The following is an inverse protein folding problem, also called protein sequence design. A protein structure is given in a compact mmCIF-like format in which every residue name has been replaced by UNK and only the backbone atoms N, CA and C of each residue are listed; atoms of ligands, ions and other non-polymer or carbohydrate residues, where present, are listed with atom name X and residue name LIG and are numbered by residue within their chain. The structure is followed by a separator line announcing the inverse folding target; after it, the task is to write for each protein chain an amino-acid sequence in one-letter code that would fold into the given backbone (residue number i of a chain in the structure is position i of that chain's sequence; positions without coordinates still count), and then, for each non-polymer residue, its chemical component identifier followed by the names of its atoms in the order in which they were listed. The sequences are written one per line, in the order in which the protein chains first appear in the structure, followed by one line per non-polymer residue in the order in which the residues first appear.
data_IF_225455512920
#
_entry.id   IF_225455512920
#
_cell.length_a   1.000
_cell.length_b   1.000
_cell.length_c   1.000
_cell.angle_alpha   90.00
_cell.angle_beta   90.00
_cell.angle_gamma   90.00
#
_symmetry.space_group_name_H-M   'P 1'
#
loop_
_entity.id
_entity.type
_entity.pdbx_description
1 polymer ?
#
# COMPACT_ATOMS: atom_id res chain seq x y z
N UNK A 1 5.90 2.54 -80.21
CA UNK A 1 5.58 1.38 -80.68
C UNK A 1 5.98 0.16 -79.97
N UNK A 2 4.25 -0.12 -79.08
CA UNK A 2 3.82 -1.00 -79.61
C UNK A 2 5.01 -2.43 -79.77
N UNK A 3 4.55 -3.23 -78.77
CA UNK A 3 3.75 -4.50 -78.64
C UNK A 3 4.41 -5.97 -77.23
N UNK A 4 3.77 -5.38 -76.39
CA UNK A 4 2.36 -6.92 -75.83
C UNK A 4 2.46 -7.85 -76.71
N UNK A 5 2.73 -9.16 -76.30
CA UNK A 5 1.63 -10.39 -76.48
C UNK A 5 2.12 -11.52 -75.39
N UNK A 6 1.86 -12.02 -74.36
CA UNK A 6 0.43 -12.75 -74.55
C UNK A 6 0.99 -14.21 -74.56
N UNK A 7 0.26 -15.14 -73.39
CA UNK A 7 -0.29 -16.48 -73.75
C UNK A 7 0.49 -17.68 -73.32
N UNK A 8 0.62 -18.31 -72.21
CA UNK A 8 -1.19 -18.81 -72.03
C UNK A 8 -0.67 -20.43 -71.60
N UNK A 9 -1.52 -20.94 -70.45
CA UNK A 9 -2.08 -22.01 -70.69
C UNK A 9 -1.70 -23.26 -70.20
N UNK A 10 -1.77 -24.21 -69.12
CA UNK A 10 -1.86 -25.69 -68.74
C UNK A 10 -1.21 -26.93 -69.51
N UNK A 11 -1.14 -27.24 -67.76
CA UNK A 11 -1.13 -28.98 -67.33
C UNK A 11 -0.76 -30.30 -67.44
N UNK A 12 0.42 -30.81 -67.07
CA UNK A 12 0.07 -32.22 -66.81
C UNK A 12 0.41 -32.41 -65.30
N UNK A 13 -0.06 -33.39 -64.39
CA UNK A 13 0.23 -34.76 -63.68
C UNK A 13 1.33 -34.87 -62.38
N UNK A 14 0.57 -35.43 -61.02
CA UNK A 14 1.05 -35.52 -59.92
C UNK A 14 1.95 -36.83 -60.14
N UNK A 15 2.32 -37.40 -58.90
CA UNK A 15 1.83 -37.40 -56.97
C UNK A 15 3.16 -37.80 -56.36
N UNK A 16 2.47 -37.51 -54.98
CA UNK A 16 3.29 -38.17 -53.96
C UNK A 16 4.02 -37.15 -53.35
N UNK A 17 3.90 -36.35 -51.78
CA UNK A 17 3.37 -37.07 -50.84
C UNK A 17 2.97 -35.62 -49.74
N UNK A 18 1.73 -36.61 -49.43
CA UNK A 18 1.07 -35.91 -48.17
C UNK A 18 2.05 -35.81 -46.82
N UNK A 19 1.47 -35.30 -45.52
CA UNK A 19 0.91 -34.38 -45.48
C UNK A 19 1.61 -33.45 -44.12
N UNK A 20 1.10 -32.35 -44.01
CA UNK A 20 0.75 -31.43 -42.46
C UNK A 20 -0.43 -30.32 -42.56
N UNK A 21 -1.25 -30.65 -42.05
CA UNK A 21 -1.95 -29.52 -41.81
C UNK A 21 -1.80 -28.79 -40.74
N UNK A 22 -1.93 -27.44 -40.62
CA UNK A 22 -1.77 -26.32 -39.86
C UNK A 22 -3.30 -26.04 -39.37
N UNK A 23 -2.95 -26.31 -38.21
CA UNK A 23 -4.61 -25.92 -37.52
C UNK A 23 -4.64 -24.59 -37.11
N UNK A 24 -5.65 -23.29 -37.75
CA UNK A 24 -6.35 -22.55 -37.37
C UNK A 24 -5.81 -21.85 -36.13
N UNK A 25 -5.24 -20.52 -36.26
CA UNK A 25 -5.59 -19.53 -35.77
C UNK A 25 -7.45 -19.16 -34.94
N UNK A 26 -7.00 -19.74 -33.37
CA UNK A 26 -7.93 -19.44 -32.95
C UNK A 26 -7.32 -17.84 -32.37
N UNK A 27 -8.05 -16.77 -33.20
CA UNK A 27 -8.55 -15.12 -31.99
C UNK A 27 -9.06 -15.76 -31.06
N UNK A 28 -8.24 -16.47 -29.80
CA UNK A 28 -9.72 -16.46 -28.38
C UNK A 28 -9.53 -14.64 -27.81
N UNK A 29 -10.82 -14.37 -27.61
CA UNK A 29 -11.11 -13.29 -27.26
C UNK A 29 -10.85 -13.27 -25.74
N UNK A 30 -9.86 -13.06 -25.33
CA UNK A 30 -9.17 -13.11 -23.87
C UNK A 30 -9.38 -11.86 -23.30
N UNK A 31 -9.53 -10.88 -23.79
CA UNK A 31 -9.65 -9.17 -23.63
C UNK A 31 -10.79 -9.02 -22.72
N UNK A 32 -12.22 -9.87 -23.27
CA UNK A 32 -13.37 -8.89 -22.58
C UNK A 32 -13.21 -9.87 -20.93
N UNK A 33 -12.49 -10.69 -20.42
CA UNK A 33 -12.55 -11.73 -19.16
C UNK A 33 -11.79 -10.60 -18.54
N UNK A 34 -10.46 -9.97 -18.57
CA UNK A 34 -9.71 -9.62 -17.72
C UNK A 34 -10.54 -8.02 -17.60
N UNK A 35 -11.22 -7.81 -18.80
CA UNK A 35 -12.21 -6.10 -18.54
C UNK A 35 -12.90 -6.30 -17.70
N UNK A 36 -13.71 -7.54 -17.39
CA UNK A 36 -14.31 -7.38 -16.60
C UNK A 36 -14.05 -7.78 -15.26
N UNK A 37 -12.87 -8.35 -14.77
CA UNK A 37 -11.99 -8.84 -13.64
C UNK A 37 -11.63 -7.70 -13.03
N UNK A 38 -11.06 -6.62 -14.20
CA UNK A 38 -10.68 -5.28 -13.96
C UNK A 38 -11.32 -4.13 -13.29
N UNK A 39 -12.81 -4.20 -14.20
CA UNK A 39 -13.91 -3.52 -13.86
C UNK A 39 -14.39 -3.81 -12.23
N UNK A 40 -14.81 -5.35 -11.98
CA UNK A 40 -14.89 -5.60 -11.23
C UNK A 40 -13.40 -4.77 -9.40
N UNK A 41 -12.62 -5.65 -9.95
CA UNK A 41 -11.27 -5.31 -8.74
C UNK A 41 -11.39 -3.37 -8.60
N UNK A 42 -12.09 -2.42 -9.50
CA UNK A 42 -12.00 -1.22 -9.61
C UNK A 42 -13.20 -0.97 -8.64
N UNK A 43 -14.26 -1.58 -9.38
CA UNK A 43 -15.88 -1.20 -8.67
C UNK A 43 -15.43 -1.77 -6.72
N UNK A 44 -14.84 -2.94 -6.54
CA UNK A 44 -14.64 -3.04 -5.12
C UNK A 44 -13.68 -2.40 -4.48
N UNK A 45 -12.58 -1.52 -5.14
CA UNK A 45 -11.96 -0.74 -4.86
C UNK A 45 -12.43 0.91 -4.46
N UNK A 46 -13.38 0.83 -5.39
CA UNK A 46 -14.40 2.49 -5.65
C UNK A 46 -15.35 2.11 -4.05
N UNK A 47 -15.97 1.02 -3.78
CA UNK A 47 -17.11 0.31 -2.58
C UNK A 47 -16.17 0.73 -1.64
N UNK A 48 -14.88 -0.08 -1.22
CA UNK A 48 -14.02 0.09 -0.34
C UNK A 48 -13.83 1.39 0.04
N UNK A 49 -13.28 1.95 -0.58
CA UNK A 49 -12.83 3.48 -0.39
C UNK A 49 -13.66 4.46 0.13
N UNK A 50 -15.03 4.25 -0.39
CA UNK A 50 -16.37 5.09 -0.30
C UNK A 50 -16.94 4.97 2.13
N UNK A 51 -16.89 3.67 1.84
CA UNK A 51 -16.95 3.02 3.57
C UNK A 51 -15.61 3.62 4.61
N UNK A 52 -14.46 3.48 3.83
CA UNK A 52 -13.09 4.15 4.78
C UNK A 52 -13.26 5.33 4.94
N UNK A 53 -14.10 6.38 3.77
CA UNK A 53 -13.50 7.59 4.25
C UNK A 53 -13.86 8.33 5.68
N UNK A 54 -15.22 7.99 5.91
CA UNK A 54 -15.94 8.25 7.61
C UNK A 54 -15.18 7.69 8.41
N UNK A 55 -14.48 6.57 8.46
CA UNK A 55 -13.52 5.85 9.45
C UNK A 55 -12.75 6.47 10.00
N UNK A 56 -11.51 7.24 8.60
CA UNK A 56 -10.71 7.90 8.48
C UNK A 56 -10.99 9.45 9.42
N UNK A 57 -11.61 9.67 8.81
CA UNK A 57 -12.38 11.17 9.67
C UNK A 57 -12.78 11.18 11.10
N UNK A 58 -13.17 10.27 11.37
CA UNK A 58 -13.79 10.24 12.72
C UNK A 58 -12.55 9.63 13.72
N UNK A 59 -11.42 8.40 13.14
CA UNK A 59 -10.17 8.37 13.95
C UNK A 59 -9.08 9.62 13.64
N UNK A 60 -9.29 10.50 12.97
CA UNK A 60 -8.41 11.55 12.30
C UNK A 60 -8.77 13.11 13.57
N UNK A 61 -10.06 12.62 14.54
CA UNK A 61 -10.46 13.76 15.70
C UNK A 61 -9.75 13.32 16.89
N UNK A 62 -9.51 11.83 17.21
CA UNK A 62 -9.00 11.47 18.28
C UNK A 62 -7.15 12.21 18.25
N UNK A 63 -7.14 12.64 19.69
CA UNK A 63 -6.23 13.16 20.00
C UNK A 63 -5.32 11.63 19.53
N UNK A 64 -3.66 12.13 19.04
CA UNK A 64 -2.76 11.10 19.22
C UNK A 64 -2.21 11.06 21.06
N UNK A 65 -1.50 10.20 21.36
CA UNK A 65 -0.69 10.05 22.77
C UNK A 65 0.33 10.71 22.31
N UNK A 66 1.14 11.78 22.73
CA UNK A 66 2.60 11.75 22.88
C UNK A 66 3.20 10.75 23.66
N UNK A 67 3.57 9.70 23.14
CA UNK A 67 4.23 8.57 24.31
C UNK A 67 5.80 9.63 24.60
N UNK A 68 5.84 9.27 26.00
CA UNK A 68 7.45 9.89 26.62
C UNK A 68 8.24 8.85 26.55
N UNK A 69 9.55 8.67 27.03
CA UNK A 69 10.28 7.58 26.76
C UNK A 69 10.64 6.73 28.42
N UNK A 70 9.88 7.74 29.60
CA UNK A 70 9.69 6.57 30.37
C UNK A 70 8.03 5.41 30.42
N UNK A 71 7.40 6.33 29.32
CA UNK A 71 5.65 5.06 29.35
C UNK A 71 6.41 3.91 28.72
N UNK A 72 7.63 4.27 27.37
CA UNK A 72 8.17 3.07 26.76
C UNK A 72 8.62 2.48 27.85
N UNK A 73 10.01 2.63 28.66
CA UNK A 73 10.70 2.06 29.66
C UNK A 73 10.23 0.91 30.62
N UNK A 74 9.01 1.80 30.73
CA UNK A 74 8.10 0.76 31.88
C UNK A 74 7.50 -0.32 31.17
N UNK A 75 7.01 -0.31 30.03
CA UNK A 75 6.65 -1.39 29.65
C UNK A 75 7.24 -2.84 29.67
N UNK A 76 8.95 -2.87 29.73
CA UNK A 76 9.51 -3.94 29.76
C UNK A 76 10.17 -4.93 30.92
N UNK A 77 9.38 -5.18 31.81
CA UNK A 77 9.85 -6.10 33.26
C UNK A 77 8.72 -6.73 33.70
N UNK A 78 8.13 -7.17 32.88
CA UNK A 78 7.13 -8.35 33.22
C UNK A 78 7.38 -10.19 32.86
N UNK A 79 7.88 -11.08 33.55
CA UNK A 79 8.02 -12.56 32.80
C UNK A 79 6.86 -12.67 32.51
N UNK A 80 5.74 -12.51 32.94
CA UNK A 80 3.97 -13.22 32.83
C UNK A 80 3.98 -12.39 31.23
N UNK A 81 4.55 -12.22 30.51
CA UNK A 81 3.95 -11.66 29.25
C UNK A 81 3.34 -10.57 28.92
N UNK A 82 2.27 -10.66 29.92
CA UNK A 82 1.13 -9.56 30.12
C UNK A 82 1.63 -7.95 29.80
N UNK A 83 2.95 -7.71 30.11
CA UNK A 83 3.25 -6.29 29.51
C UNK A 83 3.41 -6.51 27.79
N UNK A 84 3.67 -7.46 27.02
CA UNK A 84 3.03 -7.24 25.54
C UNK A 84 1.60 -7.54 25.45
N UNK A 85 1.07 -7.89 26.10
CA UNK A 85 -0.59 -7.88 25.36
C UNK A 85 -0.70 -6.29 25.56
N UNK A 86 -0.73 -5.43 26.85
CA UNK A 86 -0.69 -4.14 26.97
C UNK A 86 -0.03 -3.39 26.00
N UNK A 87 1.22 -3.89 25.65
CA UNK A 87 1.54 -2.63 24.39
C UNK A 87 0.92 -3.39 23.19
N UNK A 88 0.89 -4.34 22.87
CA UNK A 88 0.27 -4.73 21.62
C UNK A 88 -1.32 -4.02 21.26
N UNK A 89 -2.30 -4.12 22.66
CA UNK A 89 -3.58 -3.36 22.87
C UNK A 89 -3.15 -1.69 22.50
N UNK A 90 -2.36 -1.36 22.97
CA UNK A 90 -2.08 -0.03 22.89
C UNK A 90 -1.61 0.47 21.50
N UNK A 91 -1.04 -0.47 20.68
CA UNK A 91 -0.23 0.07 19.40
C UNK A 91 -1.84 -0.09 18.60
N UNK A 92 -2.33 -1.42 18.84
CA UNK A 92 -3.66 -1.30 18.17
C UNK A 92 -4.42 -0.27 18.30
N UNK A 93 -4.38 0.58 19.43
CA UNK A 93 -5.86 1.91 19.13
C UNK A 93 -4.75 2.83 18.59
N UNK A 94 -3.33 3.03 19.31
CA UNK A 94 -2.83 4.60 18.56
C UNK A 94 -2.13 4.03 17.56
N UNK A 95 -1.75 2.87 16.78
CA UNK A 95 -1.34 3.33 15.34
C UNK A 95 -2.50 4.01 14.01
N UNK A 96 -3.60 3.52 14.15
CA UNK A 96 -4.73 3.73 13.11
C UNK A 96 -4.99 5.83 13.60
N UNK A 97 -5.39 5.98 14.61
CA UNK A 97 -5.29 7.14 14.88
C UNK A 97 -4.14 8.14 14.21
N UNK A 98 -2.99 7.57 14.31
CA UNK A 98 -1.33 8.48 13.59
C UNK A 98 -1.49 8.25 12.01
N UNK A 99 -2.00 6.99 11.55
CA UNK A 99 -2.43 7.17 10.46
C UNK A 99 -3.47 7.84 10.00
N UNK A 100 -4.47 7.47 10.31
CA UNK A 100 -5.47 8.84 10.27
C UNK A 100 -5.23 9.94 10.14
N UNK A 101 -4.16 10.79 10.76
CA UNK A 101 -3.47 12.13 10.87
C UNK A 101 -2.45 11.94 9.21
N UNK A 102 -2.37 11.19 9.27
CA UNK A 102 -1.33 11.11 7.78
C UNK A 102 -2.06 11.54 6.63
N UNK A 103 -3.06 10.61 6.61
CA UNK A 103 -4.03 10.58 5.68
C UNK A 103 -4.88 12.07 5.64
N UNK A 104 -4.86 12.32 6.79
CA UNK A 104 -5.75 13.78 6.74
C UNK A 104 -4.57 15.20 6.20
N UNK A 105 -3.40 15.18 6.58
CA UNK A 105 -2.28 15.88 6.00
C UNK A 105 -1.95 15.80 4.72
N UNK A 106 -2.22 14.69 4.35
CA UNK A 106 -2.41 14.36 2.39
C UNK A 106 -3.43 14.92 1.76
N UNK A 107 -4.63 14.85 1.82
CA UNK A 107 -5.92 15.43 1.71
C UNK A 107 -5.76 16.83 1.71
N UNK A 108 -4.98 17.54 2.74
CA UNK A 108 -4.48 19.05 2.72
C UNK A 108 -3.56 19.59 2.02
N UNK A 109 -3.13 18.61 0.91
CA UNK A 109 -2.12 19.11 0.21
C UNK A 109 -2.46 20.30 -1.17
N UNK A 110 -2.22 21.17 -1.62
CA UNK A 110 -2.27 21.61 -3.17
C UNK A 110 -2.77 20.31 -4.06
N UNK A 111 -3.66 20.92 -4.89
CA UNK A 111 -4.19 19.47 -5.61
C UNK A 111 -3.57 18.94 -6.51
N UNK A 112 -2.77 20.29 -7.13
CA UNK A 112 -1.42 19.74 -8.53
C UNK A 112 -0.27 18.85 -7.85
N UNK A 113 -0.38 18.96 -6.38
CA UNK A 113 0.84 17.95 -5.67
C UNK A 113 0.31 17.28 -5.28
N UNK A 114 -1.46 16.59 -4.84
CA UNK A 114 -1.83 15.41 -4.45
C UNK A 114 -2.15 14.66 -5.54
N UNK A 115 -2.04 15.12 -6.94
CA UNK A 115 -2.26 14.49 -8.07
C UNK A 115 -0.98 13.71 -8.72
N UNK A 116 -0.17 14.02 -8.15
CA UNK A 116 1.21 13.96 -8.78
C UNK A 116 1.58 12.23 -8.43
N UNK A 117 1.62 11.14 -8.95
CA UNK A 117 1.33 10.17 -9.32
C UNK A 117 2.08 8.82 -7.90
N UNK A 118 3.25 9.63 -7.86
CA UNK A 118 4.05 9.41 -6.26
C UNK A 118 3.48 9.57 -5.27
N UNK A 119 2.98 10.71 -5.44
CA UNK A 119 2.51 11.36 -3.47
C UNK A 119 1.49 10.64 -3.83
N UNK A 120 0.22 10.65 -4.74
CA UNK A 120 -1.14 9.48 -4.86
C UNK A 120 -0.57 8.13 -4.41
N UNK A 121 0.33 7.45 -4.51
CA UNK A 121 1.15 5.94 -4.11
C UNK A 121 1.06 6.00 -2.74
N UNK A 122 2.20 7.01 -2.27
CA UNK A 122 1.94 6.60 -0.80
C UNK A 122 0.82 7.69 -0.28
N UNK A 123 -0.10 7.63 -0.72
CA UNK A 123 -0.92 8.65 -0.02
C UNK A 123 -2.39 7.16 0.21
N UNK A 124 -1.85 6.10 -1.11
CA UNK A 124 -2.68 5.15 -0.90
C UNK A 124 -1.91 4.01 -0.31
N UNK A 125 -0.59 4.19 -0.07
CA UNK A 125 0.37 3.12 0.65
C UNK A 125 -0.82 3.44 2.33
N UNK A 126 -0.84 4.71 2.70
CA UNK A 126 -1.01 5.16 4.30
C UNK A 126 -2.91 4.83 4.53
N UNK A 127 -4.03 4.59 3.28
CA UNK A 127 -4.86 4.16 3.24
C UNK A 127 -5.04 2.79 3.56
N UNK A 128 -4.31 1.88 2.99
CA UNK A 128 -4.05 0.74 2.90
C UNK A 128 -3.69 0.19 4.09
N UNK A 129 -2.72 0.50 4.85
CA UNK A 129 -2.07 0.47 6.17
C UNK A 129 -3.52 0.90 7.11
N UNK A 130 -4.27 1.91 7.03
CA UNK A 130 -5.53 2.18 7.96
C UNK A 130 -6.11 1.15 8.18
N UNK A 131 -6.90 0.35 6.77
CA UNK A 131 -7.83 -0.49 6.60
C UNK A 131 -7.35 -1.67 7.27
N UNK A 132 -5.94 -2.59 6.81
CA UNK A 132 -5.38 -3.74 7.61
C UNK A 132 -5.41 -3.27 9.09
N UNK A 133 -5.20 -1.96 9.63
CA UNK A 133 -4.62 -1.81 11.29
C UNK A 133 -6.83 -2.02 11.73
N UNK A 134 -7.28 -1.31 11.12
CA UNK A 134 -8.59 -1.15 11.35
C UNK A 134 -9.75 -2.63 11.49
N UNK A 135 -9.32 -3.61 10.38
CA UNK A 135 -9.89 -4.41 10.43
C UNK A 135 -9.40 -5.88 11.07
N UNK A 136 -8.02 -4.92 12.02
CA UNK A 136 -7.72 -6.44 12.99
C UNK A 136 -8.29 -6.51 14.10
N UNK A 137 -8.46 -7.58 14.30
CA UNK A 137 -9.33 -8.02 15.72
C UNK A 137 -8.69 -7.75 17.16
N UNK A 138 -9.37 -7.20 18.00
CA UNK A 138 -9.04 -6.98 18.92
C UNK A 138 -8.30 -7.89 19.70
N UNK A 139 -7.25 -7.37 20.31
CA UNK A 139 -5.73 -8.26 20.46
C UNK A 139 -6.61 -9.12 22.16
N UNK A 140 -6.69 -10.10 21.88
CA UNK A 140 -6.84 -11.00 23.58
C UNK A 140 -6.04 -11.76 24.19
N UNK A 141 -5.44 -12.87 23.15
CA UNK A 141 -4.31 -13.83 23.29
C UNK A 141 -3.40 -14.14 22.32
N UNK A 142 -2.16 -14.40 23.23
CA UNK A 142 -0.84 -14.07 22.61
C UNK A 142 -0.70 -14.54 21.12
N UNK A 143 -1.47 -15.80 20.48
CA UNK A 143 -1.63 -15.89 19.39
C UNK A 143 -2.46 -14.76 18.54
N UNK A 144 -3.18 -13.88 18.83
CA UNK A 144 -3.70 -12.51 18.32
C UNK A 144 -2.81 -11.46 18.54
N UNK A 145 -1.92 -11.35 19.36
CA UNK A 145 -0.62 -10.67 19.22
C UNK A 145 0.93 -10.91 18.53
N UNK A 146 0.53 -12.54 18.14
CA UNK A 146 1.76 -12.53 17.17
C UNK A 146 1.19 -12.43 16.12
N UNK A 147 -0.02 -12.51 15.39
CA UNK A 147 -0.36 -12.03 14.43
C UNK A 147 -0.43 -10.76 13.73
N UNK A 148 -0.93 -10.37 14.92
CA UNK A 148 -0.60 -8.31 14.83
C UNK A 148 1.11 -8.13 14.93
N UNK A 149 1.81 -8.66 15.60
CA UNK A 149 3.34 -8.43 15.21
C UNK A 149 3.64 -8.54 13.97
N UNK A 150 3.04 -9.82 13.16
CA UNK A 150 3.51 -10.06 11.13
C UNK A 150 2.70 -9.00 10.83
N UNK A 151 1.73 -8.48 11.23
CA UNK A 151 1.27 -7.49 10.43
C UNK A 151 1.56 -6.30 10.36
N UNK A 152 1.78 -5.77 11.61
CA UNK A 152 2.79 -4.93 12.24
C UNK A 152 4.63 -4.81 11.00
N UNK A 153 4.89 -5.53 11.47
CA UNK A 153 6.55 -6.06 10.15
C UNK A 153 6.20 -5.92 8.90
N UNK A 154 4.89 -6.24 8.64
CA UNK A 154 4.60 -6.21 6.79
C UNK A 154 4.04 -4.46 6.46
N UNK A 155 3.65 -3.65 7.79
CA UNK A 155 3.34 -2.92 7.39
C UNK A 155 4.63 -1.94 7.40
N UNK A 156 5.60 -2.09 7.94
CA UNK A 156 6.86 -1.66 8.19
C UNK A 156 7.96 -1.88 6.95
N UNK A 157 7.76 -2.73 6.47
CA UNK A 157 8.11 -3.21 5.02
C UNK A 157 7.88 -2.31 4.39
N UNK A 158 6.59 -2.19 4.07
CA UNK A 158 5.52 -2.07 2.93
C UNK A 158 5.78 -0.06 2.66
N UNK A 159 6.30 0.01 4.18
CA UNK A 159 6.22 1.68 3.85
C UNK A 159 7.93 2.18 4.22
N UNK A 160 8.58 1.35 3.94
CA UNK A 160 10.14 1.77 3.91
C UNK A 160 10.53 2.83 2.92
N UNK A 161 10.38 2.87 1.90
CA UNK A 161 10.49 3.72 0.92
C UNK A 161 9.79 4.81 0.51
N UNK A 162 8.93 5.11 1.58
CA UNK A 162 8.11 5.95 1.45
C UNK A 162 8.55 7.30 1.55
N UNK A 163 10.12 7.93 2.12
CA UNK A 163 10.41 9.11 2.19
C UNK A 163 11.26 9.18 1.14
N UNK A 164 11.44 8.18 0.13
CA UNK A 164 12.73 8.66 -0.76
C UNK A 164 11.30 9.10 -2.11
N UNK A 165 9.79 8.05 -2.20
CA UNK A 165 9.07 8.47 -2.87
C UNK A 165 8.46 9.69 -2.65
N UNK A 166 8.40 10.38 -1.07
CA UNK A 166 8.01 11.88 -1.14
C UNK A 166 9.25 12.72 -1.61
N UNK A 167 10.04 12.45 -1.39
CA UNK A 167 10.97 13.51 -2.13
C UNK A 167 11.73 13.67 -3.70
N UNK A 168 11.24 12.58 -4.45
CA UNK A 168 10.94 12.03 -5.89
C UNK A 168 9.79 12.94 -6.30
N UNK A 169 8.53 12.42 -5.49
CA UNK A 169 7.27 12.85 -6.36
C UNK A 169 7.17 14.68 -5.96
N UNK A 170 7.80 15.06 -4.74
CA UNK A 170 7.74 16.64 -4.60
C UNK A 170 9.00 17.18 -5.05
N UNK A 171 9.94 16.78 -5.25
CA UNK A 171 11.03 17.18 -6.83
C UNK A 171 10.19 17.95 -7.76
N UNK A 172 9.36 16.61 -8.51
CA UNK A 172 8.65 16.51 -9.82
C UNK A 172 8.11 17.76 -9.92
N UNK A 173 6.76 18.09 -8.59
CA UNK A 173 5.60 18.92 -8.33
C UNK A 173 6.63 20.35 -7.94
N UNK A 174 7.96 20.86 -7.89
CA UNK A 174 8.37 21.87 -7.08
C UNK A 174 7.95 23.21 -8.09
N UNK A 175 8.14 23.50 -9.52
CA UNK A 175 7.86 24.34 -9.92
C UNK A 175 6.63 24.65 -10.09
N UNK A 176 5.38 23.77 -9.09
CA UNK A 176 3.92 24.16 -8.82
C UNK A 176 4.16 24.31 -7.37
N UNK A 177 5.14 24.44 -6.76
CA UNK A 177 4.98 25.03 -4.96
C UNK A 177 4.98 26.40 -5.18
N UNK A 178 3.67 27.08 -4.78
CA UNK A 178 3.70 28.28 -4.06
C UNK A 178 3.86 28.59 -2.52
N UNK A 179 3.31 27.86 -1.81
CA UNK A 179 3.42 27.69 0.00
C UNK A 179 4.83 26.52 -0.06
N UNK A 180 5.67 27.19 -0.11
CA UNK A 180 6.90 26.41 0.65
C UNK A 180 6.91 26.12 1.95
N UNK A 181 6.42 26.89 2.94
CA UNK A 181 6.05 26.88 4.46
C UNK A 181 5.15 26.04 4.78
N UNK A 182 4.28 25.80 3.69
CA UNK A 182 3.01 24.63 4.09
C UNK A 182 3.54 23.42 3.54
N UNK A 183 4.63 23.02 2.61
CA UNK A 183 5.25 22.33 1.88
C UNK A 183 5.84 21.29 3.43
N UNK A 184 7.00 22.31 3.72
CA UNK A 184 7.46 22.08 4.48
C UNK A 184 7.05 21.44 6.04
N UNK A 185 5.88 22.32 6.31
CA UNK A 185 4.88 21.84 7.51
C UNK A 185 4.94 20.83 7.49
N UNK A 186 4.04 20.22 6.32
CA UNK A 186 3.17 18.96 5.93
C UNK A 186 4.96 17.42 5.69
N UNK A 187 5.79 17.83 5.61
CA UNK A 187 6.93 17.17 5.72
C UNK A 187 7.17 16.99 6.84
N UNK A 188 7.55 18.42 8.03
CA UNK A 188 7.94 18.07 9.15
C UNK A 188 7.09 17.25 10.09
N UNK A 189 5.62 17.43 9.77
CA UNK A 189 4.99 16.33 10.25
C UNK A 189 4.97 15.20 9.72
N UNK A 190 4.93 14.85 8.91
CA UNK A 190 4.90 13.39 8.06
C UNK A 190 6.19 12.96 8.63
N UNK A 191 7.00 13.42 8.55
CA UNK A 191 8.58 12.41 8.76
C UNK A 191 8.80 12.14 10.26
N UNK A 192 7.84 13.21 11.31
CA UNK A 192 7.93 13.49 13.03
C UNK A 192 7.22 12.12 13.00
N UNK A 193 5.72 11.99 12.31
CA UNK A 193 5.14 11.56 12.38
C UNK A 193 5.64 9.66 12.25
N UNK A 194 5.71 9.67 11.29
CA UNK A 194 6.63 8.35 10.92
C UNK A 194 7.69 7.77 11.78
N UNK A 195 8.44 8.60 12.20
CA UNK A 195 9.57 8.30 12.88
C UNK A 195 8.84 7.47 14.44
N UNK A 196 8.31 8.37 15.09
CA UNK A 196 7.69 7.91 16.22
C UNK A 196 6.38 6.69 15.88
N UNK A 197 5.60 6.44 14.73
CA UNK A 197 5.17 5.33 14.72
C UNK A 197 6.03 3.99 14.32
N UNK A 198 7.45 4.29 13.57
CA UNK A 198 8.65 3.18 13.51
C UNK A 198 8.83 2.99 15.03
N UNK A 199 9.79 4.04 15.71
CA UNK A 199 9.87 3.31 16.93
C UNK A 199 8.77 2.81 17.82
N UNK A 200 7.57 3.18 17.71
CA UNK A 200 6.62 2.22 18.86
C UNK A 200 6.39 1.43 17.83
N UNK A 201 6.74 0.58 16.88
CA UNK A 201 6.62 -0.65 16.03
C UNK A 201 7.29 -1.68 16.35
N UNK A 202 8.60 -0.72 16.53
CA UNK A 202 10.24 -1.34 16.27
C UNK A 202 9.89 -1.47 18.05
N UNK A 203 9.52 -0.96 19.21
CA UNK A 203 9.87 -1.06 20.44
C UNK A 203 9.08 -2.35 20.41
N UNK A 204 7.90 -2.48 20.25
CA UNK A 204 6.91 -3.98 20.57
C UNK A 204 7.61 -5.39 20.15
N UNK A 205 8.17 -5.10 18.61
CA UNK A 205 8.56 -5.96 17.82
C UNK A 205 9.73 -6.53 18.80
N UNK A 206 10.81 -5.74 18.98
CA UNK A 206 12.03 -6.29 19.82
C UNK A 206 11.36 -6.30 21.25
N UNK A 207 10.59 -6.13 21.71
CA UNK A 207 9.97 -6.85 23.32
C UNK A 207 9.32 -8.57 23.19
N UNK A 208 8.57 -8.15 21.87
CA UNK A 208 8.81 -9.82 21.29
C UNK A 208 9.69 -10.82 21.01
N UNK A 209 10.55 -10.34 20.25
CA UNK A 209 11.86 -10.54 20.11
C UNK A 209 12.73 -11.37 21.45
N UNK A 210 13.10 -10.50 22.49
CA UNK A 210 12.99 -10.83 23.57
C UNK A 210 12.86 -12.37 23.91
N UNK A 211 11.60 -11.96 24.48
CA UNK A 211 10.39 -13.47 24.73
C UNK A 211 10.71 -14.55 23.78
N UNK A 212 10.90 -14.38 22.94
CA UNK A 212 10.98 -15.75 21.75
C UNK A 212 12.82 -16.15 21.97
N UNK A 213 13.49 -15.42 22.36
CA UNK A 213 14.93 -15.82 22.75
C UNK A 213 15.17 -16.16 24.29
N UNK A 214 14.29 -16.08 25.21
CA UNK A 214 14.20 -16.59 27.08
C UNK A 214 13.95 -18.41 26.99
N UNK A 215 13.31 -18.91 25.39
CA UNK A 215 13.00 -19.86 25.71
C UNK A 215 13.98 -21.32 24.98
#
# INVERSE_FOLDING_TARGET
TLLRIELGAAGNQAPCVLPFLLPGLRYGSSSAIDQHHELARERSKTVTSFYNQSAIDTAAEKPSVRLTPTTMLYSGRSQDGSHLLKSSRYLHHELPVRIAHRIKGFRSLPFIIGCNPTILHVHELYIRAFQKLSEFPPIKDQESETQYCKLVRQLLDDHKDVVTLLAEGLRECRKHIQDEKMIRSFLDKTLTSRLGIRMLATHHLALHEDKVESF
#
